data_IF_067551329662
#
_entry.id   IF_067551329662
#
_cell.length_a   1.000
_cell.length_b   1.000
_cell.length_c   1.000
_cell.angle_alpha   90.00
_cell.angle_beta   90.00
_cell.angle_gamma   90.00
#
_symmetry.space_group_name_H-M   'P 1'
#
loop_
_entity.id
_entity.type
_entity.pdbx_description
1 polymer ?
#
# COMPACT_ATOMS: atom_id res chain seq x y z
N UNK A 1 -51.82 48.44 -24.22
CA UNK A 1 -50.73 48.63 -25.07
C UNK A 1 -50.59 49.90 -24.07
N UNK A 2 -49.73 50.02 -22.89
CA UNK A 2 -49.39 51.48 -22.30
C UNK A 2 -47.57 50.73 -22.27
N UNK A 3 -46.82 51.13 -23.25
CA UNK A 3 -45.24 51.32 -22.33
C UNK A 3 -44.85 52.02 -20.96
N UNK A 4 -44.33 51.65 -20.07
CA UNK A 4 -43.96 52.41 -18.90
C UNK A 4 -42.63 52.80 -19.36
N UNK A 5 -42.26 54.08 -19.85
CA UNK A 5 -41.12 55.07 -19.40
C UNK A 5 -40.51 55.08 -18.08
N UNK A 6 -39.66 54.45 -18.25
CA UNK A 6 -38.75 54.46 -16.19
C UNK A 6 -37.70 54.95 -17.05
N UNK A 7 -37.91 56.95 -16.68
CA UNK A 7 -36.71 57.16 -16.89
C UNK A 7 -36.25 57.80 -15.81
N UNK A 8 -34.97 57.30 -15.35
CA UNK A 8 -33.94 57.44 -14.34
C UNK A 8 -33.14 58.19 -14.36
N UNK A 9 -33.14 59.82 -13.59
CA UNK A 9 -32.66 61.11 -13.68
C UNK A 9 -31.26 60.56 -13.44
N UNK A 10 -30.22 60.88 -14.34
CA UNK A 10 -28.68 61.19 -14.06
C UNK A 10 -28.71 61.59 -12.63
N UNK A 11 -27.29 60.78 -11.82
CA UNK A 11 -27.03 61.24 -10.65
C UNK A 11 -26.14 62.53 -10.61
N UNK A 12 -26.06 62.93 -11.54
CA UNK A 12 -25.43 64.49 -11.34
C UNK A 12 -26.67 65.46 -10.70
N UNK A 13 -27.47 65.26 -11.35
CA UNK A 13 -28.72 66.69 -10.42
C UNK A 13 -29.02 66.50 -9.28
N UNK A 14 -28.71 65.13 -9.03
CA UNK A 14 -29.07 65.24 -7.35
C UNK A 14 -27.83 65.39 -6.42
N UNK A 15 -26.76 65.84 -6.83
CA UNK A 15 -25.70 65.97 -5.92
C UNK A 15 -25.27 67.31 -5.58
N UNK A 16 -25.88 68.43 -6.17
CA UNK A 16 -26.04 69.89 -5.71
C UNK A 16 -26.95 70.58 -4.73
N UNK A 17 -27.33 70.08 -4.56
CA UNK A 17 -28.34 70.96 -3.23
C UNK A 17 -28.91 70.44 -2.18
N UNK A 18 -27.66 70.48 -0.90
CA UNK A 18 -28.34 70.59 0.55
C UNK A 18 -28.93 72.49 0.43
N UNK A 19 -30.05 71.36 1.13
CA UNK A 19 -31.14 72.91 1.21
C UNK A 19 -30.54 73.43 2.43
N UNK A 20 -30.19 74.88 2.11
CA UNK A 20 -29.68 75.95 3.13
C UNK A 20 -30.87 75.75 4.29
N UNK A 21 -30.66 76.01 5.26
CA UNK A 21 -31.89 75.70 6.28
C UNK A 21 -32.11 77.37 6.52
N UNK A 22 -33.24 78.14 5.84
CA UNK A 22 -34.28 78.70 6.04
C UNK A 22 -34.35 78.55 7.13
N UNK A 23 -34.51 80.12 7.63
CA UNK A 23 -35.35 79.91 9.17
C UNK A 23 -36.21 80.06 9.55
N UNK A 24 -36.60 79.14 10.25
CA UNK A 24 -38.00 78.71 10.76
C UNK A 24 -39.24 79.27 10.77
N UNK A 25 -39.84 78.74 10.10
CA UNK A 25 -41.14 78.87 9.33
C UNK A 25 -42.05 78.18 10.86
N UNK A 26 -42.90 79.42 10.92
CA UNK A 26 -43.54 78.84 12.29
C UNK A 26 -44.65 77.76 12.36
N UNK A 27 -44.94 77.25 11.68
CA UNK A 27 -46.09 75.98 10.87
C UNK A 27 -45.50 74.69 10.61
N UNK A 28 -44.01 74.67 10.42
CA UNK A 28 -43.79 73.49 10.21
C UNK A 28 -43.68 72.44 11.16
N UNK A 29 -45.01 71.55 10.85
CA UNK A 29 -44.60 69.82 12.02
C UNK A 29 -43.58 69.69 12.19
N UNK A 30 -42.70 68.88 13.68
CA UNK A 30 -42.12 68.44 13.53
C UNK A 30 -41.81 67.13 12.63
N UNK A 31 -40.39 66.91 12.32
CA UNK A 31 -40.47 65.54 10.76
C UNK A 31 -40.13 64.43 11.91
N UNK A 32 -41.28 63.57 11.57
CA UNK A 32 -41.99 62.11 11.74
C UNK A 32 -40.46 61.28 12.36
N UNK A 33 -40.46 60.11 13.14
CA UNK A 33 -39.20 59.49 12.62
C UNK A 33 -39.35 58.55 11.36
N UNK A 34 -37.84 58.89 11.06
CA UNK A 34 -37.56 58.48 9.40
C UNK A 34 -37.34 59.19 8.11
N UNK A 35 -37.71 60.36 8.82
CA UNK A 35 -38.13 61.45 7.44
C UNK A 35 -36.53 61.85 7.56
N UNK A 36 -35.78 62.33 7.99
CA UNK A 36 -34.51 62.77 7.86
C UNK A 36 -33.68 61.51 7.55
N UNK A 37 -33.92 60.39 7.23
CA UNK A 37 -32.65 59.44 6.72
C UNK A 37 -32.53 59.16 5.62
N UNK A 38 -31.51 60.49 4.68
CA UNK A 38 -31.17 59.49 4.13
C UNK A 38 -30.13 59.01 3.43
N UNK A 39 -30.49 57.58 2.77
CA UNK A 39 -29.68 56.37 1.93
C UNK A 39 -29.00 56.61 0.96
N UNK A 40 -27.80 56.88 1.63
CA UNK A 40 -26.73 57.60 1.09
C UNK A 40 -26.19 55.84 -0.13
N UNK A 41 -27.02 55.57 -0.92
CA UNK A 41 -26.13 54.34 -1.72
C UNK A 41 -24.68 54.87 -2.11
N UNK A 42 -23.36 54.43 -1.52
CA UNK A 42 -22.28 54.80 -2.11
C UNK A 42 -21.84 53.15 -3.25
N UNK A 43 -21.70 54.01 -4.57
CA UNK A 43 -21.17 53.24 -5.51
C UNK A 43 -20.28 52.37 -5.14
N UNK A 44 -19.74 51.15 -4.86
CA UNK A 44 -18.51 50.78 -4.61
C UNK A 44 -17.89 49.91 -5.97
N UNK A 45 -17.22 50.91 -6.92
CA UNK A 45 -16.67 50.33 -8.21
C UNK A 45 -15.46 49.57 -7.92
N UNK A 46 -15.86 48.21 -7.85
CA UNK A 46 -14.70 47.41 -7.51
C UNK A 46 -14.02 46.52 -9.37
N UNK A 47 -14.38 47.48 -10.31
CA UNK A 47 -13.40 47.00 -11.80
C UNK A 47 -11.98 47.33 -11.78
N UNK A 48 -11.24 47.41 -10.65
CA UNK A 48 -10.01 47.29 -10.45
C UNK A 48 -9.08 46.80 -9.60
N UNK A 49 -10.19 46.21 -8.27
CA UNK A 49 -9.91 45.54 -7.72
C UNK A 49 -9.03 44.00 -8.20
N UNK A 50 -7.77 44.43 -8.22
CA UNK A 50 -6.87 42.87 -8.50
C UNK A 50 -6.50 42.56 -7.50
N UNK A 51 -6.58 40.78 -6.83
CA UNK A 51 -6.15 40.35 -6.15
C UNK A 51 -5.16 40.11 -5.51
N UNK A 52 -4.36 41.04 -4.41
CA UNK A 52 -2.64 40.74 -3.71
C UNK A 52 -2.98 39.50 -3.26
N UNK A 53 -1.39 38.63 -4.73
CA UNK A 53 -1.32 38.00 -4.59
C UNK A 53 -0.29 37.29 -3.78
N UNK A 54 -1.13 36.92 -2.94
CA UNK A 54 0.20 37.01 -1.52
C UNK A 54 0.95 35.08 -1.42
N UNK A 55 2.42 35.36 -1.31
CA UNK A 55 3.40 34.21 -1.98
C UNK A 55 3.40 33.56 -0.42
N UNK A 56 3.15 34.26 0.67
CA UNK A 56 3.41 33.22 1.75
C UNK A 56 2.06 32.34 2.01
N UNK A 57 0.87 32.70 1.59
CA UNK A 57 -0.15 31.94 1.51
C UNK A 57 0.00 30.06 0.94
N UNK A 58 0.23 30.88 -0.86
CA UNK A 58 1.14 29.72 -1.77
C UNK A 58 1.95 28.87 -0.83
N UNK A 59 3.33 29.08 -0.04
CA UNK A 59 4.37 28.16 0.80
C UNK A 59 3.61 27.70 1.78
N UNK A 60 2.38 28.94 2.80
CA UNK A 60 1.88 27.56 3.81
C UNK A 60 1.16 26.14 3.21
N UNK A 61 0.45 26.68 2.51
CA UNK A 61 -0.41 25.06 1.39
C UNK A 61 0.77 24.57 1.28
N UNK A 62 1.66 24.81 0.67
CA UNK A 62 2.92 23.09 -0.10
C UNK A 62 3.24 22.54 1.30
N UNK A 63 4.15 23.64 2.55
CA UNK A 63 4.01 23.39 3.73
C UNK A 63 3.76 21.88 4.11
N UNK A 64 2.42 22.20 4.30
CA UNK A 64 1.17 21.40 4.53
C UNK A 64 1.01 20.58 4.06
N UNK A 65 0.60 20.55 2.39
CA UNK A 65 0.55 19.09 1.71
C UNK A 65 1.86 18.03 1.68
N UNK A 66 2.85 19.22 1.82
CA UNK A 66 4.17 17.85 1.92
C UNK A 66 4.65 17.19 3.36
N UNK A 67 4.26 18.09 4.56
CA UNK A 67 3.99 17.86 5.93
C UNK A 67 3.11 16.25 5.89
N UNK A 68 1.69 16.47 5.14
CA UNK A 68 0.75 15.27 5.12
C UNK A 68 1.41 14.45 4.04
N UNK A 69 2.01 14.27 2.92
CA UNK A 69 2.28 13.55 2.64
C UNK A 69 3.92 12.75 3.01
N UNK A 70 4.48 13.31 3.40
CA UNK A 70 5.70 12.31 4.35
C UNK A 70 5.15 11.77 5.68
N UNK A 71 4.31 12.20 6.34
CA UNK A 71 3.59 11.28 7.27
C UNK A 71 3.07 10.29 6.77
N UNK A 72 2.12 10.26 5.82
CA UNK A 72 1.67 9.18 4.82
C UNK A 72 2.55 8.26 4.76
N UNK A 73 3.49 8.59 3.67
CA UNK A 73 5.03 7.76 3.33
C UNK A 73 5.43 6.88 4.96
N UNK A 74 5.44 8.04 5.92
CA UNK A 74 6.39 7.50 6.81
C UNK A 74 5.62 6.30 7.60
N UNK A 75 3.82 6.67 8.12
CA UNK A 75 3.19 5.53 7.85
C UNK A 75 3.26 4.25 7.05
N UNK A 76 3.33 4.29 6.02
CA UNK A 76 3.14 3.15 4.99
C UNK A 76 4.79 2.66 5.06
N UNK A 77 5.72 3.30 5.16
CA UNK A 77 6.91 2.46 5.27
C UNK A 77 6.83 1.39 6.89
N UNK A 78 6.57 2.14 7.85
CA UNK A 78 6.46 1.41 9.18
C UNK A 78 5.44 0.19 8.93
N UNK A 79 4.59 0.39 8.35
CA UNK A 79 3.53 -0.69 8.26
C UNK A 79 3.81 -1.70 7.15
N UNK A 80 4.58 -1.52 6.43
CA UNK A 80 4.97 -2.02 5.33
C UNK A 80 6.06 -3.65 5.81
N UNK A 81 6.51 -3.62 6.66
CA UNK A 81 7.46 -4.65 6.76
C UNK A 81 6.45 -5.59 7.26
N UNK A 82 5.23 -5.50 8.52
CA UNK A 82 4.47 -6.15 8.68
C UNK A 82 3.56 -7.03 8.15
N UNK A 83 3.32 -6.35 6.49
CA UNK A 83 3.08 -7.02 5.45
C UNK A 83 3.55 -7.91 4.69
N UNK A 84 4.77 -7.74 4.45
CA UNK A 84 6.30 -8.50 3.75
C UNK A 84 6.40 -9.81 4.88
N UNK A 85 6.83 -9.63 6.33
CA UNK A 85 6.72 -10.65 6.97
C UNK A 85 5.44 -11.53 7.01
N UNK A 86 4.18 -11.35 7.28
CA UNK A 86 3.19 -12.14 7.09
C UNK A 86 3.27 -12.71 6.25
N UNK A 87 3.69 -12.39 4.63
CA UNK A 87 3.79 -13.42 3.71
C UNK A 87 4.77 -14.57 3.28
N UNK A 88 6.20 -14.10 4.00
CA UNK A 88 7.28 -15.00 4.67
C UNK A 88 6.62 -15.96 5.54
N UNK A 89 5.64 -15.71 6.42
CA UNK A 89 5.36 -16.55 8.08
C UNK A 89 4.67 -17.90 6.60
N UNK A 90 4.06 -17.56 5.68
CA UNK A 90 3.53 -18.78 5.44
C UNK A 90 4.39 -19.77 4.78
N UNK A 91 5.45 -19.21 3.49
CA UNK A 91 6.44 -19.57 2.96
C UNK A 91 7.09 -20.97 4.28
N UNK A 92 7.44 -19.95 5.23
CA UNK A 92 8.20 -20.67 6.54
C UNK A 92 7.53 -21.94 7.03
N UNK A 93 5.94 -21.81 7.10
CA UNK A 93 5.00 -22.78 7.30
C UNK A 93 4.84 -23.89 6.71
N UNK A 94 5.19 -23.55 4.62
CA UNK A 94 4.92 -24.60 3.96
C UNK A 94 6.40 -25.31 3.95
N UNK A 95 6.96 -24.76 3.60
CA UNK A 95 8.33 -25.31 3.81
C UNK A 95 8.82 -26.05 5.35
N UNK A 96 8.49 -26.11 6.45
CA UNK A 96 9.06 -26.52 7.76
C UNK A 96 7.67 -28.24 7.60
N UNK A 97 6.56 -27.84 7.07
CA UNK A 97 5.69 -28.89 6.48
C UNK A 97 6.25 -30.16 5.57
N UNK A 98 7.15 -29.58 4.42
CA UNK A 98 7.69 -30.30 3.63
C UNK A 98 9.14 -30.82 4.44
N UNK A 99 9.91 -30.11 5.11
CA UNK A 99 10.67 -30.73 5.85
C UNK A 99 10.22 -31.61 6.90
N UNK A 100 9.09 -31.38 7.55
CA UNK A 100 8.70 -32.24 8.44
C UNK A 100 8.41 -34.12 7.59
N UNK A 101 7.51 -33.72 6.89
CA UNK A 101 7.07 -35.09 5.38
C UNK A 101 8.66 -35.83 5.15
N UNK A 102 10.05 -35.31 4.70
CA UNK A 102 10.24 -35.78 3.77
C UNK A 102 11.55 -36.24 5.13
N UNK A 103 11.23 -35.83 6.64
CA UNK A 103 11.91 -36.34 7.71
C UNK A 103 11.22 -37.67 8.16
N UNK A 104 10.32 -38.13 7.76
CA UNK A 104 9.22 -39.19 8.21
C UNK A 104 9.27 -40.17 7.76
N UNK A 105 8.66 -39.74 5.63
CA UNK A 105 9.94 -40.43 4.69
C UNK A 105 11.03 -41.29 4.68
N UNK A 106 12.32 -40.34 5.31
CA UNK A 106 13.52 -40.50 5.27
C UNK A 106 13.62 -41.78 6.79
N UNK A 107 12.98 -41.86 7.80
CA UNK A 107 13.16 -42.60 9.35
C UNK A 107 12.30 -43.57 8.28
N UNK A 108 11.36 -43.69 7.88
CA UNK A 108 10.37 -45.05 7.15
C UNK A 108 11.22 -45.82 6.07
N UNK A 109 11.63 -45.28 4.99
CA UNK A 109 13.17 -45.77 4.51
C UNK A 109 13.86 -46.82 5.03
N UNK A 110 14.39 -45.85 6.15
CA UNK A 110 15.59 -46.75 7.26
C UNK A 110 14.84 -47.87 8.31
N UNK A 111 14.00 -47.89 8.27
CA UNK A 111 13.16 -49.01 9.06
C UNK A 111 13.16 -49.95 8.18
N UNK A 112 12.69 -49.77 6.67
CA UNK A 112 12.53 -50.18 5.91
C UNK A 112 13.70 -51.60 5.19
N UNK A 113 15.03 -50.61 4.78
CA UNK A 113 16.46 -50.19 5.08
C UNK A 113 16.99 -51.22 5.84
N UNK A 114 16.89 -51.16 6.74
CA UNK A 114 16.97 -52.13 8.33
C UNK A 114 16.21 -53.44 7.98
N UNK A 115 14.49 -53.58 8.01
CA UNK A 115 13.99 -54.98 8.01
C UNK A 115 14.46 -55.62 6.70
N UNK A 116 15.05 -54.83 5.30
CA UNK A 116 15.60 -55.76 4.16
C UNK A 116 16.84 -55.97 4.23
N UNK A 117 17.96 -55.33 5.18
CA UNK A 117 19.33 -55.95 5.41
C UNK A 117 19.37 -56.97 7.03
N UNK A 118 18.21 -57.20 7.47
CA UNK A 118 17.93 -58.56 8.26
C UNK A 118 18.39 -59.59 8.20
N UNK A 119 19.26 -60.27 9.11
CA UNK A 119 20.34 -61.12 8.74
C UNK A 119 19.14 -62.91 8.70
N UNK A 120 18.32 -62.75 8.70
CA UNK A 120 17.14 -63.68 8.39
C UNK A 120 16.21 -63.39 7.46
N UNK A 121 16.32 -62.34 6.73
CA UNK A 121 15.91 -62.00 5.19
C UNK A 121 17.23 -62.12 4.28
N UNK A 122 18.22 -62.08 4.78
CA UNK A 122 19.15 -62.20 3.82
C UNK A 122 19.74 -63.48 3.76
N UNK A 123 19.41 -64.63 4.83
CA UNK A 123 19.51 -65.98 4.78
C UNK A 123 18.46 -66.41 3.93
N UNK A 124 17.46 -66.35 3.81
CA UNK A 124 16.29 -66.37 3.00
C UNK A 124 16.47 -65.79 1.76
N UNK A 125 17.46 -64.97 1.04
CA UNK A 125 17.34 -64.43 -0.26
C UNK A 125 18.97 -65.27 -0.56
N UNK A 126 19.77 -65.65 0.06
CA UNK A 126 20.97 -66.59 0.28
C UNK A 126 20.38 -67.58 -0.20
N UNK A 127 19.46 -68.52 0.70
CA UNK A 127 19.06 -70.14 0.09
C UNK A 127 18.50 -70.00 -1.76
N UNK A 128 17.57 -68.60 -1.72
CA UNK A 128 16.89 -68.50 -2.73
C UNK A 128 17.88 -68.52 -4.13
N UNK A 129 18.97 -67.75 -3.97
CA UNK A 129 20.03 -67.23 -5.14
C UNK A 129 20.77 -68.49 -5.20
N UNK A 130 20.58 -69.19 -4.48
CA UNK A 130 21.79 -70.70 -4.02
C UNK A 130 23.12 -70.52 -3.20
N UNK A 131 23.35 -69.08 -3.45
CA UNK A 131 24.69 -68.03 -2.63
C UNK A 131 24.71 -68.65 -0.90
N UNK A 132 25.22 -69.76 -0.62
CA UNK A 132 24.84 -70.84 0.36
C UNK A 132 26.46 -70.55 0.83
N UNK A 133 27.15 -70.73 1.78
CA UNK A 133 28.57 -70.68 1.69
C UNK A 133 28.90 -71.60 1.48
N UNK A 134 30.26 -71.50 0.55
CA UNK A 134 30.57 -73.02 -0.08
C UNK A 134 31.57 -73.50 1.44
N UNK A 135 31.54 -74.75 1.26
CA UNK A 135 32.19 -75.78 2.22
C UNK A 135 33.85 -75.13 2.26
N UNK A 136 34.75 -75.31 3.62
CA UNK A 136 35.42 -75.04 4.04
C UNK A 136 36.64 -75.05 2.54
N UNK A 137 37.38 -74.52 1.70
CA UNK A 137 38.30 -74.94 0.85
C UNK A 137 37.81 -74.74 -0.70
N UNK A 138 36.71 -74.24 -1.03
CA UNK A 138 36.25 -74.41 -2.38
C UNK A 138 36.18 -72.36 -3.20
N UNK A 139 36.76 -72.42 -4.14
CA UNK A 139 37.52 -71.39 -4.86
C UNK A 139 36.63 -71.28 -5.64
N UNK A 140 35.79 -71.04 -6.42
CA UNK A 140 35.04 -70.13 -7.01
C UNK A 140 35.98 -69.03 -7.91
N UNK A 141 36.30 -69.34 -9.00
CA UNK A 141 37.66 -68.32 -9.89
C UNK A 141 36.32 -67.64 -10.85
N UNK A 142 35.96 -66.64 -10.63
CA UNK A 142 35.09 -65.51 -11.60
C UNK A 142 35.87 -65.58 -12.81
N UNK A 143 35.80 -66.09 -13.69
CA UNK A 143 36.40 -66.22 -14.90
C UNK A 143 35.49 -65.24 -15.77
N UNK A 144 36.46 -63.84 -16.03
CA UNK A 144 36.15 -62.70 -16.55
C UNK A 144 35.50 -63.06 -18.06
N UNK A 145 34.12 -62.96 -17.76
CA UNK A 145 33.09 -62.60 -19.46
C UNK A 145 33.60 -61.54 -20.06
N UNK A 146 34.47 -61.15 -21.24
CA UNK A 146 34.71 -60.42 -22.07
C UNK A 146 33.29 -59.56 -22.13
N UNK A 147 31.78 -60.15 -21.75
CA UNK A 147 30.49 -58.94 -22.15
C UNK A 147 30.21 -57.92 -21.28
N UNK A 148 31.05 -57.73 -19.89
CA UNK A 148 30.69 -56.80 -18.84
C UNK A 148 31.65 -56.70 -18.12
N UNK A 149 32.92 -55.71 -18.28
CA UNK A 149 33.67 -55.25 -17.43
C UNK A 149 33.25 -54.15 -16.75
N UNK A 150 32.59 -53.97 -15.66
CA UNK A 150 32.45 -53.37 -15.10
C UNK A 150 33.63 -53.09 -13.88
N UNK A 151 35.08 -52.41 -13.81
CA UNK A 151 35.79 -51.90 -13.24
C UNK A 151 35.45 -51.14 -12.16
N UNK A 152 35.43 -51.92 -10.83
CA UNK A 152 35.44 -51.20 -9.17
C UNK A 152 36.46 -50.61 -9.24
N UNK A 153 36.06 -49.30 -9.40
CA UNK A 153 37.69 -48.34 -8.84
C UNK A 153 36.92 -48.13 -7.17
N UNK A 154 37.79 -48.43 -6.44
CA UNK A 154 37.83 -48.27 -5.13
C UNK A 154 38.79 -47.18 -4.45
N UNK A 155 38.07 -46.16 -4.48
CA UNK A 155 39.19 -44.56 -4.13
C UNK A 155 39.02 -45.12 -3.03
N UNK A 156 40.07 -45.09 -2.09
CA UNK A 156 40.11 -45.24 -0.46
C UNK A 156 40.19 -43.47 0.04
N UNK A 157 39.66 -42.98 0.63
CA UNK A 157 40.15 -41.91 1.30
C UNK A 157 40.63 -41.87 3.00
#
# INVERSE_FOLDING_TARGET
MATLVTGVPSSEAAAAAWPEVEASDAFRLPLLPWEDVYLHVKRIDNRRLVRAGDPAAWRMCWRAIRGALLALGLLVVILMPGVLSRIEAHRLAGLARQHQALVEKRSELELEEAAALSPARLEQWARSLELLDPAPGQIHTLNPSPAHGAAVHARLR
#
